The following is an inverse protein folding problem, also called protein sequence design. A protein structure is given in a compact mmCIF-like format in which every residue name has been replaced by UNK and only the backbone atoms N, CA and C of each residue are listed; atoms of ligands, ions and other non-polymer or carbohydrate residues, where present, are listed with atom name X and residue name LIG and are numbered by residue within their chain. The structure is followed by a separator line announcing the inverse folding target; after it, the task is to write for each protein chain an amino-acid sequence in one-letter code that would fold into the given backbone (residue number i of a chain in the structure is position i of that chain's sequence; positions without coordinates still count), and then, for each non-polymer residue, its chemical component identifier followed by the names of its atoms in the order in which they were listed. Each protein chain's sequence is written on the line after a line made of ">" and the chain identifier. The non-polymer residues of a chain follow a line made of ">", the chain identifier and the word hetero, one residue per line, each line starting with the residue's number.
data_IF_253776280376
#
_entry.id   IF_253776280376
#
_cell.length_a   1.000
_cell.length_b   1.000
_cell.length_c   1.000
_cell.angle_alpha   90.00
_cell.angle_beta   90.00
_cell.angle_gamma   90.00
#
_symmetry.space_group_name_H-M   'P 1'
#
loop_
_entity.id
_entity.type
_entity.pdbx_description
1 polymer ?
#
# COMPACT_ATOMS: atom_id res chain seq x y z
N UNK A 1 9.53 -19.86 -3.99
CA UNK A 1 8.31 -20.75 -4.36
C UNK A 1 7.85 -20.50 -5.45
N UNK A 2 7.82 -21.53 -6.34
CA UNK A 2 7.24 -21.08 -7.64
C UNK A 2 6.15 -21.79 -7.93
N UNK A 3 5.29 -21.01 -8.17
CA UNK A 3 3.57 -20.82 -8.10
C UNK A 3 3.08 -20.56 -9.84
N UNK A 4 2.32 -21.32 -10.49
CA UNK A 4 1.40 -20.86 -11.53
C UNK A 4 0.12 -20.11 -10.81
N UNK A 5 -0.14 -18.84 -11.52
CA UNK A 5 -1.16 -17.96 -10.82
C UNK A 5 -1.91 -17.28 -12.17
N UNK A 6 -2.97 -17.45 -12.67
CA UNK A 6 -3.62 -16.40 -13.88
C UNK A 6 -4.25 -15.13 -12.93
N UNK A 7 -3.56 -14.05 -13.47
CA UNK A 7 -4.09 -12.79 -13.54
C UNK A 7 -4.40 -11.66 -14.35
N UNK A 8 -5.12 -10.73 -14.33
CA UNK A 8 -5.27 -10.45 -15.47
C UNK A 8 -3.87 -8.95 -16.46
N UNK A 9 -4.12 -9.03 -17.42
CA UNK A 9 -2.97 -8.13 -18.27
C UNK A 9 -2.47 -6.66 -17.60
N UNK A 10 -3.00 -6.03 -17.09
CA UNK A 10 -2.91 -4.80 -16.27
C UNK A 10 -2.02 -4.91 -15.30
N UNK A 11 -2.22 -6.08 -14.43
CA UNK A 11 -1.12 -6.91 -13.47
C UNK A 11 -0.11 -6.93 -14.01
N UNK A 12 -0.23 -7.68 -14.55
CA UNK A 12 1.02 -8.20 -15.33
C UNK A 12 1.81 -6.80 -16.04
N UNK A 13 1.36 -6.03 -16.44
CA UNK A 13 1.79 -4.67 -17.20
C UNK A 13 2.67 -3.46 -15.78
N UNK A 14 2.12 -4.09 -14.74
CA UNK A 14 2.36 -3.18 -13.68
C UNK A 14 3.52 -3.74 -13.03
N UNK A 15 3.55 -5.28 -12.79
CA UNK A 15 4.78 -5.95 -12.31
C UNK A 15 5.85 -5.97 -13.00
N UNK A 16 5.33 -6.25 -14.43
CA UNK A 16 6.53 -5.88 -15.42
C UNK A 16 7.77 -4.44 -14.97
N UNK A 17 7.05 -3.65 -14.90
CA UNK A 17 7.13 -1.83 -14.29
C UNK A 17 7.90 -1.97 -13.27
N UNK A 18 7.27 -2.65 -11.76
CA UNK A 18 8.45 -2.71 -10.84
C UNK A 18 9.20 -3.60 -10.83
N UNK A 19 9.07 -4.93 -11.62
CA UNK A 19 10.13 -5.57 -11.48
C UNK A 19 11.58 -4.67 -12.39
N UNK A 20 11.40 -4.08 -13.65
CA UNK A 20 12.28 -3.31 -14.48
C UNK A 20 12.74 -2.05 -13.15
N UNK A 21 11.96 -1.49 -12.29
CA UNK A 21 12.43 -0.32 -11.24
C UNK A 21 13.11 -1.15 -10.59
N UNK A 22 13.55 -1.71 -10.14
CA UNK A 22 13.73 -2.66 -8.98
C UNK A 22 14.69 -3.39 -9.19
N UNK A 23 15.27 -3.68 -10.79
CA UNK A 23 16.33 -4.56 -11.01
C UNK A 23 15.78 -5.60 -10.40
N UNK A 24 14.90 -6.40 -10.33
CA UNK A 24 14.08 -7.53 -9.33
C UNK A 24 13.28 -8.68 -10.49
N UNK A 25 13.00 -9.67 -9.86
CA UNK A 25 12.20 -10.82 -10.95
C UNK A 25 10.88 -10.48 -10.84
N UNK A 26 10.33 -10.94 -12.07
CA UNK A 26 8.81 -10.71 -11.78
C UNK A 26 7.72 -11.49 -10.50
N UNK A 27 8.45 -12.95 -10.57
CA UNK A 27 7.80 -13.53 -9.28
C UNK A 27 8.29 -12.72 -7.95
N UNK A 28 9.01 -11.77 -7.79
CA UNK A 28 9.36 -10.85 -6.32
C UNK A 28 8.58 -9.50 -6.58
N UNK A 29 8.18 -8.89 -8.01
CA UNK A 29 7.24 -7.72 -7.87
C UNK A 29 6.20 -8.36 -7.65
N UNK A 30 5.31 -9.29 -8.13
CA UNK A 30 4.14 -9.75 -7.92
C UNK A 30 4.20 -10.35 -6.56
N UNK A 31 5.19 -10.90 -5.65
CA UNK A 31 5.08 -11.11 -4.26
C UNK A 31 4.79 -9.85 -3.54
N UNK A 32 5.13 -8.43 -4.22
CA UNK A 32 5.77 -7.30 -3.19
C UNK A 32 3.95 -6.64 -3.44
N UNK A 33 3.62 -6.65 -4.61
CA UNK A 33 2.66 -6.49 -4.98
C UNK A 33 1.25 -6.65 -3.86
N UNK A 34 1.39 -8.01 -3.72
CA UNK A 34 0.79 -8.70 -3.05
C UNK A 34 0.50 -8.76 -1.73
N UNK A 35 1.56 -8.51 -1.27
CA UNK A 35 2.03 -8.25 0.12
C UNK A 35 1.98 -6.51 0.67
N UNK A 36 1.61 -5.78 -0.46
CA UNK A 36 1.02 -4.32 -0.13
C UNK A 36 -0.10 -4.42 -0.10
N UNK A 37 -1.23 -5.08 -1.35
CA UNK A 37 -2.33 -5.28 -0.92
C UNK A 37 -2.86 -5.58 0.58
N UNK A 38 -1.92 -6.88 0.98
CA UNK A 38 -2.98 -7.39 2.37
C UNK A 38 -2.27 -6.62 3.54
N UNK A 39 -1.35 -5.97 3.81
CA UNK A 39 -1.24 -4.18 4.17
C UNK A 39 -2.45 -3.78 4.03
N UNK A 40 -3.85 -4.30 4.94
CA UNK A 40 -4.97 -3.11 5.33
C UNK A 40 -4.11 -1.93 5.03
N UNK A 41 -4.89 -0.87 4.04
CA UNK A 41 -5.05 0.41 4.97
C UNK A 41 -6.00 0.13 6.64
N UNK A 42 -5.07 0.77 7.65
CA UNK A 42 -5.74 0.77 8.78
C UNK A 42 -7.22 1.25 8.11
N UNK A 43 -8.37 1.21 8.97
CA UNK A 43 -9.35 1.65 8.27
C UNK A 43 -9.30 3.29 8.46
N UNK A 44 -9.38 3.74 7.38
CA UNK A 44 -9.51 5.20 7.41
C UNK A 44 -11.10 5.20 8.37
N UNK A 45 -10.97 5.93 9.53
CA UNK A 45 -11.95 6.36 10.35
C UNK A 45 -12.60 7.30 9.71
N UNK A 46 -14.03 6.71 8.91
CA UNK A 46 -14.91 6.98 8.11
C UNK A 46 -15.64 8.42 9.16
N UNK A 47 -14.92 9.30 8.76
CA UNK A 47 -15.36 10.91 9.49
C UNK A 47 -16.99 10.88 8.98
N UNK A 48 -17.75 11.66 9.25
CA UNK A 48 -19.05 11.96 9.16
C UNK A 48 -19.19 12.41 7.53
N UNK A 49 -18.46 13.01 7.35
CA UNK A 49 -18.26 14.12 5.88
C UNK A 49 -16.40 14.13 5.69
N UNK A 50 -15.57 13.50 6.37
CA UNK A 50 -14.19 13.60 5.48
C UNK A 50 -12.93 12.15 5.90
N UNK A 51 -12.66 11.92 5.16
CA UNK A 51 -11.35 11.01 5.01
C UNK A 51 -10.46 11.21 5.78
N UNK A 52 -10.11 11.28 7.52
CA UNK A 52 -9.50 11.93 8.37
C UNK A 52 -8.29 10.64 8.91
N UNK A 53 -7.10 11.16 8.60
CA UNK A 53 -6.02 10.35 8.94
C UNK A 53 -6.25 9.84 10.64
N UNK A 54 -6.27 8.91 10.93
CA UNK A 54 -6.03 7.98 12.17
C UNK A 54 -4.95 8.70 12.74
N UNK A 55 -5.04 9.65 14.07
CA UNK A 55 -4.13 9.90 14.73
C UNK A 55 -3.80 8.92 16.13
N UNK A 56 -2.91 8.72 16.37
CA UNK A 56 -2.98 7.72 17.85
C UNK A 56 -3.56 8.03 18.93
N UNK A 57 -3.83 7.43 19.62
CA UNK A 57 -4.47 8.08 20.85
C UNK A 57 -4.03 8.50 22.09
N UNK A 58 -2.56 8.62 21.83
CA UNK A 58 -1.17 9.16 22.42
C UNK A 58 -0.44 10.32 22.28
N UNK A 59 -1.24 11.07 20.81
CA UNK A 59 -0.36 12.27 20.28
C UNK A 59 -1.02 13.07 20.92
N UNK A 60 -0.07 14.45 21.18
CA UNK A 60 0.06 15.69 21.50
C UNK A 60 -0.84 16.29 20.85
N UNK A 61 -1.40 17.37 21.28
CA UNK A 61 -2.50 18.17 20.47
C UNK A 61 -1.29 18.72 20.09
N UNK A 62 -1.24 19.84 18.53
CA UNK A 62 -0.03 20.79 18.22
C UNK A 62 -1.56 21.45 18.00
N UNK A 63 -0.76 23.06 17.94
CA UNK A 63 -1.75 24.40 18.10
C UNK A 63 -1.14 25.65 17.67
N UNK A 64 -1.13 26.27 17.06
CA UNK A 64 -1.05 27.61 16.17
C UNK A 64 0.28 27.86 17.24
N UNK A 65 0.02 28.11 18.84
CA UNK A 65 1.08 28.57 19.47
C UNK A 65 2.18 27.95 19.63
N UNK A 66 2.19 26.37 18.92
CA UNK A 66 3.37 25.98 18.56
C UNK A 66 4.76 25.92 17.54
N UNK A 67 4.29 27.14 16.53
CA UNK A 67 4.64 27.05 15.44
C UNK A 67 5.08 28.54 15.19
#
# INVERSE_FOLDING_TARGET
>A
MRTTVTIDDDVLAVAKALAAQNRSSLGRALSELARRGFRSVDPVRKGEDDTVFAVRADAEAITNEDV
#
